data_IF_831357074359
#
_entry.id   IF_831357074359
#
_cell.length_a   1.000
_cell.length_b   1.000
_cell.length_c   1.000
_cell.angle_alpha   90.00
_cell.angle_beta   90.00
_cell.angle_gamma   90.00
#
_symmetry.space_group_name_H-M   'P 1'
#
loop_
_entity.id
_entity.type
_entity.pdbx_description
1 polymer ?
#
# COMPACT_ATOMS: atom_id res chain seq x y z
N UNK A 1 -12.31 18.35 -26.08
CA UNK A 1 -14.15 18.30 -26.55
C UNK A 1 -14.17 19.31 -25.63
N UNK A 2 -15.01 20.03 -25.15
CA UNK A 2 -15.83 20.92 -24.36
C UNK A 2 -16.92 20.27 -24.11
N UNK A 3 -17.68 19.58 -22.90
CA UNK A 3 -18.79 19.03 -22.88
C UNK A 3 -19.42 20.52 -23.43
N UNK A 4 -20.65 20.16 -24.15
CA UNK A 4 -21.15 21.14 -24.62
C UNK A 4 -20.91 21.94 -25.81
N UNK A 5 -19.94 22.00 -26.25
CA UNK A 5 -20.21 22.77 -27.26
C UNK A 5 -20.27 21.82 -28.70
N UNK A 6 -20.76 21.66 -29.33
CA UNK A 6 -21.15 20.82 -30.92
C UNK A 6 -19.59 21.12 -31.53
N UNK A 7 -19.43 20.19 -31.81
CA UNK A 7 -18.19 20.04 -32.77
C UNK A 7 -18.49 20.43 -33.93
N UNK A 8 -18.40 21.50 -34.66
CA UNK A 8 -19.18 22.44 -35.81
C UNK A 8 -18.28 22.48 -36.86
N UNK A 9 -17.32 21.37 -37.13
CA UNK A 9 -16.19 21.56 -38.72
C UNK A 9 -17.49 21.46 -39.79
N UNK A 10 -18.63 21.59 -39.54
CA UNK A 10 -20.00 21.13 -40.96
C UNK A 10 -21.00 21.99 -40.84
N UNK A 11 -21.76 23.14 -39.03
CA UNK A 11 -22.93 23.34 -39.16
C UNK A 11 -22.40 25.09 -38.68
N UNK A 12 -23.11 25.64 -40.06
CA UNK A 12 -23.26 27.01 -40.30
C UNK A 12 -23.76 27.96 -39.43
N UNK A 13 -24.82 26.91 -38.24
CA UNK A 13 -25.47 27.67 -36.89
C UNK A 13 -24.94 27.03 -35.91
N UNK A 14 -24.34 27.38 -35.18
CA UNK A 14 -24.79 27.09 -33.61
C UNK A 14 -25.37 27.16 -32.82
N UNK A 15 -26.75 26.79 -32.76
CA UNK A 15 -27.87 27.59 -32.21
C UNK A 15 -27.43 26.89 -30.72
N UNK A 16 -27.50 28.05 -29.64
CA UNK A 16 -27.52 27.87 -28.38
C UNK A 16 -27.04 26.94 -27.83
N UNK A 17 -25.97 26.50 -27.71
CA UNK A 17 -25.11 24.63 -26.96
C UNK A 17 -26.09 25.16 -25.36
N UNK A 18 -27.40 24.03 -25.17
CA UNK A 18 -28.15 23.98 -23.95
C UNK A 18 -26.89 23.44 -22.80
N UNK A 19 -25.58 22.92 -22.90
CA UNK A 19 -24.92 22.69 -22.41
C UNK A 19 -24.12 23.67 -21.19
N UNK A 20 -24.09 22.87 -20.21
CA UNK A 20 -23.18 22.65 -19.25
C UNK A 20 -22.17 24.31 -18.75
N UNK A 21 -21.89 24.45 -20.52
CA UNK A 21 -20.55 25.04 -20.21
C UNK A 21 -19.18 24.66 -19.52
N UNK A 22 -19.39 23.65 -18.91
CA UNK A 22 -18.05 22.56 -18.24
C UNK A 22 -16.90 22.03 -19.90
N UNK A 23 -15.76 22.59 -19.43
CA UNK A 23 -14.52 22.09 -19.86
C UNK A 23 -13.77 21.14 -19.29
N UNK A 24 -13.24 20.26 -19.50
CA UNK A 24 -12.45 19.50 -19.35
C UNK A 24 -10.92 19.79 -20.40
N UNK A 25 -9.58 19.80 -19.49
CA UNK A 25 -8.67 20.31 -20.17
C UNK A 25 -7.15 19.74 -19.92
N UNK A 26 -6.23 19.24 -20.18
CA UNK A 26 -5.05 18.85 -19.65
C UNK A 26 -3.98 19.37 -19.66
N UNK A 27 -2.87 19.37 -19.01
CA UNK A 27 -1.75 20.04 -18.68
C UNK A 27 -0.60 19.25 -18.50
N UNK A 28 0.51 19.68 -18.85
CA UNK A 28 1.91 18.65 -18.54
C UNK A 28 2.38 18.77 -17.03
N UNK A 29 2.75 17.61 -16.80
CA UNK A 29 3.13 17.50 -14.93
C UNK A 29 3.98 18.54 -15.06
N UNK A 30 3.88 19.70 -14.09
CA UNK A 30 4.28 20.83 -13.40
C UNK A 30 4.11 20.80 -12.05
N UNK A 31 5.28 21.86 -11.16
CA UNK A 31 4.68 22.23 -9.78
C UNK A 31 3.88 22.94 -10.20
N UNK A 32 3.31 24.18 -11.10
CA UNK A 32 2.77 25.20 -10.89
C UNK A 32 1.70 25.11 -11.97
N UNK A 33 1.27 24.06 -12.05
CA UNK A 33 0.40 23.63 -13.36
C UNK A 33 -1.09 23.62 -12.90
N UNK A 34 -2.29 24.67 -13.45
CA UNK A 34 -3.48 24.77 -12.86
C UNK A 34 -3.20 25.98 -12.13
N UNK A 35 -1.82 26.59 -11.60
CA UNK A 35 -1.98 27.72 -10.78
C UNK A 35 -2.92 29.04 -11.14
N UNK A 36 -4.01 29.52 -10.16
CA UNK A 36 -4.77 30.63 -10.59
C UNK A 36 -6.21 29.94 -11.52
N UNK A 37 -6.20 28.66 -11.48
CA UNK A 37 -7.53 28.67 -12.00
C UNK A 37 -8.20 28.03 -11.01
N UNK A 38 -9.62 27.99 -11.03
CA UNK A 38 -10.55 26.97 -10.26
C UNK A 38 -10.97 25.64 -10.90
N UNK A 39 -10.96 24.96 -10.31
CA UNK A 39 -10.98 23.84 -10.26
C UNK A 39 -12.04 22.93 -9.99
N UNK A 40 -13.35 22.35 -10.83
CA UNK A 40 -14.47 21.33 -9.64
C UNK A 40 -13.60 19.82 -9.68
N UNK A 41 -13.14 19.29 -10.16
CA UNK A 41 -12.23 18.14 -10.71
C UNK A 41 -10.89 18.77 -11.37
N UNK A 42 -9.75 17.81 -10.41
CA UNK A 42 -7.68 17.72 -10.36
C UNK A 42 -8.27 16.46 -10.38
N UNK A 43 -7.73 15.74 -11.25
CA UNK A 43 -7.00 14.64 -11.69
C UNK A 43 -5.52 14.77 -11.82
N UNK A 44 -4.74 14.18 -10.74
CA UNK A 44 -3.65 13.82 -10.63
C UNK A 44 -2.92 12.60 -10.95
N UNK A 45 -2.95 11.96 -12.31
CA UNK A 45 -2.65 10.64 -12.99
C UNK A 45 -1.09 10.11 -12.36
N UNK A 46 -0.93 9.04 -11.72
CA UNK A 46 0.61 8.30 -11.68
C UNK A 46 1.16 9.16 -10.60
N UNK A 47 0.49 10.01 -9.55
CA UNK A 47 1.67 11.03 -9.08
C UNK A 47 2.69 10.02 -8.04
N UNK A 48 2.57 8.87 -7.65
CA UNK A 48 3.45 8.55 -6.56
C UNK A 48 4.74 8.06 -8.00
N UNK A 49 4.78 8.50 -9.53
CA UNK A 49 5.62 8.28 -10.79
C UNK A 49 6.37 9.32 -11.37
N UNK A 50 5.96 10.81 -10.42
CA UNK A 50 6.10 11.75 -11.33
C UNK A 50 7.79 11.94 -10.66
N UNK A 51 8.43 11.90 -11.99
CA UNK A 51 9.94 12.29 -11.72
C UNK A 51 10.42 13.73 -11.72
N UNK A 52 9.87 14.63 -12.86
CA UNK A 52 10.26 16.06 -13.35
C UNK A 52 9.70 17.26 -12.21
N UNK A 53 8.55 16.80 -11.61
CA UNK A 53 7.94 17.55 -10.37
C UNK A 53 7.74 17.27 -9.12
N UNK A 54 7.54 17.88 -8.14
CA UNK A 54 7.53 17.30 -6.79
C UNK A 54 5.72 17.31 -6.81
N UNK A 55 4.99 16.36 -6.43
CA UNK A 55 3.46 16.25 -6.10
C UNK A 55 3.43 16.84 -5.17
N UNK A 56 3.67 16.95 -3.75
CA UNK A 56 3.98 17.60 -2.86
C UNK A 56 3.56 19.45 -3.15
N UNK A 57 4.31 19.83 -3.73
CA UNK A 57 4.54 21.06 -4.29
C UNK A 57 2.99 21.13 -5.18
N UNK A 58 3.25 20.52 -6.35
CA UNK A 58 1.55 20.92 -6.81
C UNK A 58 0.84 21.10 -6.25
N UNK A 59 0.69 20.24 -5.29
CA UNK A 59 -0.89 19.85 -4.19
C UNK A 59 -0.82 21.19 -3.40
N UNK A 60 0.29 21.65 -2.96
CA UNK A 60 0.25 23.10 -2.44
C UNK A 60 -0.47 24.00 -3.34
N UNK A 61 -0.33 24.31 -4.49
CA UNK A 61 -0.59 25.39 -5.49
C UNK A 61 -2.27 24.66 -5.64
N UNK A 62 -2.47 23.92 -6.14
CA UNK A 62 -3.84 23.00 -6.84
C UNK A 62 -4.69 23.45 -5.53
N UNK A 63 -4.12 22.91 -4.37
CA UNK A 63 -5.40 23.17 -3.12
C UNK A 63 -6.38 24.12 -3.23
N UNK A 64 -5.71 25.80 -3.57
CA UNK A 64 -6.06 26.90 -3.77
C UNK A 64 -7.15 27.09 -4.50
N UNK A 65 -7.23 26.47 -5.56
CA UNK A 65 -7.81 26.23 -7.09
C UNK A 65 -8.89 25.42 -6.79
N UNK A 66 -9.07 24.73 -5.83
CA UNK A 66 -10.53 23.73 -5.06
C UNK A 66 -11.04 24.33 -4.32
N UNK A 67 -10.75 25.76 -3.85
CA UNK A 67 -11.61 26.46 -2.48
C UNK A 67 -11.90 27.68 -3.40
N UNK A 68 -12.91 28.26 -2.73
CA UNK A 68 -13.58 29.28 -2.78
C UNK A 68 -13.75 30.65 -1.82
N UNK A 69 -12.63 31.08 -1.31
CA UNK A 69 -12.53 31.59 -0.20
C UNK A 69 -12.28 30.61 1.18
N UNK A 70 -13.14 30.15 1.98
CA UNK A 70 -13.80 29.10 3.13
C UNK A 70 -14.57 27.95 2.71
N UNK A 71 -14.72 28.24 1.12
CA UNK A 71 -15.60 26.90 0.62
C UNK A 71 -14.50 26.27 0.00
N UNK A 72 -14.97 24.40 0.18
CA UNK A 72 -14.50 23.82 -0.88
C UNK A 72 -15.22 23.70 -2.02
N UNK A 73 -14.72 23.79 -3.18
CA UNK A 73 -15.69 23.57 -4.54
C UNK A 73 -15.08 22.56 -5.34
N UNK A 74 -13.80 22.29 -5.13
CA UNK A 74 -13.56 20.84 -6.04
C UNK A 74 -13.23 20.05 -5.35
N UNK A 75 -12.33 18.84 -5.73
CA UNK A 75 -12.08 17.73 -5.45
C UNK A 75 -11.01 17.10 -6.29
N UNK A 76 -9.88 16.57 -5.44
CA UNK A 76 -9.04 16.11 -6.46
C UNK A 76 -9.18 14.76 -6.16
N UNK A 77 -8.75 14.07 -6.82
CA UNK A 77 -7.98 12.34 -7.01
C UNK A 77 -6.94 12.25 -7.49
N UNK A 78 -5.52 11.56 -7.02
CA UNK A 78 -4.82 11.26 -7.03
C UNK A 78 -4.14 9.87 -6.98
N UNK A 79 -4.50 8.80 -7.87
CA UNK A 79 -4.62 7.32 -8.10
C UNK A 79 -3.00 7.27 -8.53
N UNK A 80 -2.29 6.12 -8.11
CA UNK A 80 -1.41 5.95 -8.46
C UNK A 80 -0.55 4.63 -7.76
N UNK A 81 0.18 3.87 -8.59
CA UNK A 81 1.00 3.14 -7.96
C UNK A 81 2.20 3.36 -7.70
N UNK A 82 2.86 3.18 -6.66
CA UNK A 82 4.56 3.80 -6.39
C UNK A 82 5.26 3.51 -7.01
N UNK A 83 6.73 4.25 -7.27
CA UNK A 83 7.53 3.81 -7.83
C UNK A 83 8.73 3.75 -6.78
N UNK A 84 9.74 2.90 -7.04
CA UNK A 84 11.40 3.18 -6.39
C UNK A 84 11.06 4.70 -5.34
N UNK A 85 11.19 4.71 -4.40
CA UNK A 85 11.03 6.04 -2.82
C UNK A 85 12.14 6.70 -3.59
N UNK A 86 13.23 5.96 -3.83
CA UNK A 86 14.75 7.06 -3.94
C UNK A 86 14.81 7.03 -5.30
N UNK A 87 14.00 7.31 -6.39
CA UNK A 87 14.17 7.57 -7.55
C UNK A 87 12.84 8.42 -8.11
N UNK A 88 12.29 9.82 -7.17
CA UNK A 88 11.84 10.70 -6.83
C UNK A 88 10.17 10.46 -7.19
N UNK A 89 9.19 11.25 -7.01
CA UNK A 89 7.76 11.13 -6.90
C UNK A 89 7.48 10.21 -5.59
N UNK A 90 7.99 9.21 -5.63
CA UNK A 90 7.99 7.83 -4.55
C UNK A 90 7.80 8.57 -3.58
N UNK A 91 8.33 9.01 -3.02
CA UNK A 91 8.88 9.77 -1.21
C UNK A 91 8.02 10.97 -1.26
N UNK A 92 7.69 11.66 -1.84
CA UNK A 92 6.74 13.12 -2.20
C UNK A 92 5.41 12.51 -1.78
N UNK A 93 4.77 11.54 -2.79
CA UNK A 93 3.64 10.77 -2.46
C UNK A 93 3.09 10.12 -1.43
N UNK A 94 4.41 9.11 -0.81
CA UNK A 94 4.23 8.39 0.10
C UNK A 94 4.01 9.33 2.04
N UNK A 95 4.47 10.85 1.69
CA UNK A 95 4.24 11.91 2.41
C UNK A 95 2.93 12.18 2.22
N UNK A 96 2.37 13.14 1.31
CA UNK A 96 0.78 12.79 1.28
C UNK A 96 0.36 12.08 1.75
N UNK A 97 0.45 10.65 1.62
CA UNK A 97 -0.18 9.40 1.52
C UNK A 97 -0.40 9.18 2.90
N UNK A 98 0.60 9.37 3.78
CA UNK A 98 0.77 9.80 5.64
C UNK A 98 -0.05 10.97 6.08
N UNK A 99 0.13 12.09 4.87
CA UNK A 99 -0.35 13.08 5.95
C UNK A 99 -2.36 12.81 5.43
N UNK A 100 -2.61 12.11 4.77
CA UNK A 100 -3.53 11.68 4.02
C UNK A 100 -4.27 10.89 5.48
N UNK A 101 -3.89 10.47 6.13
CA UNK A 101 -4.89 9.13 7.40
C UNK A 101 -6.21 10.18 8.07
N UNK A 102 -7.52 9.31 7.60
CA UNK A 102 -8.19 9.44 8.39
C UNK A 102 -8.54 9.66 9.70
N UNK A 103 -7.61 8.92 10.26
CA UNK A 103 -7.28 8.78 12.18
C UNK A 103 -6.52 9.59 12.21
N UNK A 104 -5.58 10.52 11.65
CA UNK A 104 -5.44 11.72 12.02
C UNK A 104 -5.59 13.23 11.83
N UNK A 105 -6.98 13.24 12.35
CA UNK A 105 -7.37 14.57 11.72
C UNK A 105 -7.16 15.80 13.00
N UNK A 106 -7.79 17.13 12.51
CA UNK A 106 -7.46 18.51 13.81
C UNK A 106 -8.79 18.01 14.18
N UNK A 107 -9.21 19.27 14.91
CA UNK A 107 -10.19 19.92 15.41
C UNK A 107 -11.58 19.99 14.64
N UNK A 108 -11.27 20.20 13.52
CA UNK A 108 -12.29 20.61 12.73
C UNK A 108 -12.52 19.59 11.39
N UNK A 109 -12.09 18.19 11.71
CA UNK A 109 -11.75 16.95 11.20
C UNK A 109 -11.25 17.07 9.65
N UNK A 110 -10.34 17.39 9.73
CA UNK A 110 -9.64 17.68 8.34
C UNK A 110 -8.28 17.08 8.88
N UNK A 111 -7.57 16.14 7.75
CA UNK A 111 -6.32 15.62 7.25
C UNK A 111 -4.98 16.27 7.56
N UNK A 112 -3.95 16.33 7.34
CA UNK A 112 -3.00 17.10 7.57
C UNK A 112 -3.01 17.40 5.74
N UNK A 113 -2.76 17.03 5.15
CA UNK A 113 -2.89 17.02 3.70
C UNK A 113 -4.71 17.80 2.92
N UNK A 114 -5.32 18.07 4.02
CA UNK A 114 -6.20 17.85 3.29
C UNK A 114 -7.10 16.98 2.33
N UNK A 115 -6.79 15.76 2.59
CA UNK A 115 -7.03 14.46 1.19
C UNK A 115 -7.32 13.33 2.60
N UNK A 116 -7.91 12.41 1.66
CA UNK A 116 -8.26 10.95 2.47
C UNK A 116 -7.43 10.05 1.65
N UNK A 117 -6.57 9.16 2.54
CA UNK A 117 -6.14 8.19 1.64
C UNK A 117 -7.02 6.57 1.47
N UNK A 118 -7.14 6.29 0.40
CA UNK A 118 -7.75 4.97 0.05
C UNK A 118 -6.74 4.06 -0.67
N UNK A 119 -6.62 2.93 -0.24
CA UNK A 119 -5.74 1.62 -0.63
C UNK A 119 -6.87 0.59 -1.02
N UNK A 120 -6.65 0.13 -2.20
CA UNK A 120 -7.13 -0.63 -3.22
C UNK A 120 -5.86 -2.22 -3.04
N UNK A 121 -5.93 -3.04 -2.48
CA UNK A 121 -5.06 -4.05 -2.74
C UNK A 121 -4.95 -4.68 -4.45
N UNK A 122 -4.32 -4.94 -4.78
CA UNK A 122 -3.95 -5.42 -5.98
C UNK A 122 -5.11 -6.99 -6.57
N UNK A 123 -5.42 -7.67 -6.03
CA UNK A 123 -6.20 -8.06 -5.90
C UNK A 123 -7.50 -8.01 -5.83
N UNK A 124 -8.23 -6.67 -5.19
CA UNK A 124 -9.15 -6.05 -5.80
C UNK A 124 -9.23 -5.59 -7.09
N UNK A 125 -10.72 -5.76 -7.82
CA UNK A 125 -10.73 -5.39 -9.38
C UNK A 125 -9.65 -5.78 -10.59
N UNK A 126 -8.75 -6.80 -9.96
CA UNK A 126 -8.05 -7.10 -10.80
C UNK A 126 -8.58 -7.60 -12.14
N UNK A 127 -7.90 -7.68 -13.51
CA UNK A 127 -8.16 -8.24 -14.72
C UNK A 127 -8.81 -9.45 -15.02
N UNK A 128 -9.72 -10.09 -15.66
CA UNK A 128 -10.07 -11.49 -15.81
C UNK A 128 -10.53 -12.07 -14.60
N UNK A 129 -10.87 -11.51 -13.26
CA UNK A 129 -11.25 -11.78 -11.88
C UNK A 129 -12.15 -11.08 -11.23
N UNK A 130 -13.04 -10.81 -12.21
CA UNK A 130 -14.21 -10.03 -12.13
C UNK A 130 -15.63 -10.58 -12.73
N UNK A 131 -16.38 -10.89 -12.04
CA UNK A 131 -17.76 -11.50 -12.35
C UNK A 131 -18.59 -11.12 -12.99
N UNK A 132 -19.76 -11.89 -13.47
CA UNK A 132 -21.03 -11.19 -14.54
C UNK A 132 -21.63 -9.52 -13.79
N UNK A 133 -21.31 -9.30 -12.45
CA UNK A 133 -22.18 -7.73 -12.00
C UNK A 133 -21.11 -7.37 -11.48
N UNK A 134 -19.44 -7.62 -12.39
CA UNK A 134 -19.02 -6.64 -11.83
C UNK A 134 -17.95 -6.44 -10.78
N UNK A 135 -18.26 -7.75 -9.66
CA UNK A 135 -17.71 -7.92 -8.48
C UNK A 135 -16.37 -8.58 -8.58
N UNK A 136 -15.21 -8.16 -7.50
CA UNK A 136 -14.13 -8.84 -7.84
C UNK A 136 -14.28 -10.13 -7.38
N UNK A 137 -13.98 -11.54 -8.06
CA UNK A 137 -13.52 -12.55 -7.42
C UNK A 137 -11.96 -13.23 -6.72
N UNK A 138 -12.28 -12.39 -5.79
CA UNK A 138 -11.03 -12.32 -4.72
C UNK A 138 -10.62 -13.91 -4.27
N UNK A 139 -11.61 -14.56 -3.36
CA UNK A 139 -11.32 -16.20 -2.97
C UNK A 139 -11.96 -16.78 -3.68
N UNK A 140 -11.76 -18.21 -3.75
CA UNK A 140 -12.03 -19.52 -4.13
C UNK A 140 -13.89 -19.42 -5.06
N UNK A 141 -13.91 -18.82 -5.96
CA UNK A 141 -15.02 -18.73 -7.09
C UNK A 141 -16.21 -20.00 -7.05
N UNK A 142 -17.39 -19.22 -6.50
CA UNK A 142 -18.41 -20.14 -7.07
C UNK A 142 -18.42 -20.93 -8.23
N UNK A 143 -19.25 -21.80 -8.53
CA UNK A 143 -19.47 -22.96 -9.76
C UNK A 143 -19.67 -21.72 -10.81
N UNK A 144 -20.72 -20.53 -10.18
CA UNK A 144 -21.38 -19.75 -11.69
C UNK A 144 -19.83 -18.91 -12.13
N UNK A 145 -19.63 -18.32 -10.95
CA UNK A 145 -17.73 -17.34 -10.97
C UNK A 145 -16.68 -18.01 -11.79
N UNK A 146 -16.98 -19.22 -11.29
CA UNK A 146 -15.83 -19.95 -12.31
C UNK A 146 -16.26 -20.39 -13.70
N UNK A 147 -17.63 -20.73 -13.78
CA UNK A 147 -17.75 -20.60 -15.49
C UNK A 147 -17.64 -19.00 -15.98
N UNK A 148 -18.04 -18.27 -15.47
CA UNK A 148 -17.99 -17.33 -16.42
C UNK A 148 -16.31 -16.47 -16.31
N UNK A 149 -15.53 -16.67 -15.38
CA UNK A 149 -14.16 -16.52 -15.06
C UNK A 149 -13.41 -17.25 -15.86
N UNK A 150 -14.26 -18.59 -16.55
CA UNK A 150 -13.04 -19.12 -16.64
C UNK A 150 -11.69 -19.94 -15.91
N UNK A 151 -11.70 -19.91 -14.64
CA UNK A 151 -10.80 -19.93 -13.50
C UNK A 151 -11.38 -20.61 -12.28
N UNK A 152 -10.64 -21.67 -11.46
CA UNK A 152 -10.92 -22.48 -10.31
C UNK A 152 -10.39 -21.44 -9.44
N UNK A 153 -9.58 -20.64 -9.49
CA UNK A 153 -9.30 -19.84 -7.94
C UNK A 153 -9.71 -18.11 -8.11
N UNK A 154 -9.06 -17.65 -7.10
CA UNK A 154 -9.45 -16.29 -7.22
C UNK A 154 -8.36 -15.25 -7.36
N UNK A 155 -8.36 -13.79 -7.40
CA UNK A 155 -7.56 -13.04 -7.69
C UNK A 155 -6.27 -13.32 -6.52
N UNK A 156 -6.38 -13.11 -5.49
CA UNK A 156 -5.43 -13.33 -4.60
C UNK A 156 -4.85 -14.42 -4.30
N UNK A 157 -5.15 -16.06 -4.73
CA UNK A 157 -4.74 -17.01 -4.92
C UNK A 157 -3.67 -16.79 -6.09
N UNK A 158 -3.99 -16.31 -7.33
CA UNK A 158 -3.64 -16.39 -8.52
C UNK A 158 -2.46 -15.73 -8.34
N UNK A 159 -2.20 -14.03 -7.68
CA UNK A 159 -1.31 -13.50 -7.74
C UNK A 159 -0.70 -13.89 -6.70
N UNK A 160 -0.59 -14.70 -5.83
CA UNK A 160 0.47 -15.35 -4.52
C UNK A 160 1.04 -16.67 -5.61
N UNK A 161 0.50 -17.26 -6.21
CA UNK A 161 1.14 -18.25 -7.13
C UNK A 161 2.31 -17.49 -8.44
N UNK A 162 1.89 -16.45 -8.34
CA UNK A 162 3.05 -15.85 -9.13
C UNK A 162 4.11 -15.48 -7.98
N UNK A 163 3.82 -14.60 -6.74
CA UNK A 163 4.78 -14.28 -6.25
C UNK A 163 5.67 -15.73 -5.30
N UNK A 164 5.04 -16.66 -5.37
CA UNK A 164 5.68 -18.22 -4.51
C UNK A 164 6.70 -18.30 -6.38
N UNK A 165 6.43 -18.26 -7.20
CA UNK A 165 6.94 -18.37 -8.40
C UNK A 165 8.38 -17.49 -8.49
N UNK A 166 8.40 -16.56 -7.55
CA UNK A 166 9.52 -15.93 -6.90
C UNK A 166 9.91 -16.34 -5.62
N UNK A 167 9.51 -17.07 -5.16
CA UNK A 167 10.52 -17.62 -3.96
C UNK A 167 11.68 -18.00 -4.28
N UNK A 168 12.99 -17.53 -3.76
CA UNK A 168 14.68 -17.39 -3.95
C UNK A 168 14.45 -16.46 -4.70
N UNK A 169 14.29 -15.39 -5.28
CA UNK A 169 14.88 -14.30 -6.17
C UNK A 169 13.93 -13.39 -4.92
N UNK A 170 14.51 -12.57 -4.54
CA UNK A 170 14.32 -11.53 -3.43
C UNK A 170 14.01 -10.27 -4.30
N UNK A 171 14.62 -10.02 -5.16
CA UNK A 171 14.86 -8.94 -5.74
C UNK A 171 13.60 -8.56 -6.88
N UNK A 172 13.05 -9.91 -6.98
CA UNK A 172 11.91 -9.83 -8.27
C UNK A 172 10.60 -9.72 -7.31
N UNK A 173 10.77 -10.28 -6.09
CA UNK A 173 9.74 -10.95 -5.31
C UNK A 173 9.28 -9.74 -4.59
N UNK A 174 10.08 -8.71 -4.50
CA UNK A 174 10.12 -7.13 -3.84
C UNK A 174 9.35 -6.55 -4.83
N UNK A 175 10.13 -6.55 -5.62
CA UNK A 175 9.21 -5.69 -7.13
C UNK A 175 8.01 -6.32 -7.27
N UNK A 176 7.76 -7.16 -7.28
CA UNK A 176 6.55 -7.68 -7.70
C UNK A 176 5.25 -7.49 -6.16
N UNK A 177 5.74 -7.79 -5.32
CA UNK A 177 5.23 -7.02 -4.34
C UNK A 177 4.98 -5.40 -4.16
N UNK A 178 5.94 -4.33 -4.65
CA UNK A 178 5.56 -3.13 -4.32
C UNK A 178 4.62 -2.95 -5.62
N UNK A 179 5.00 -3.79 -6.84
CA UNK A 179 3.91 -3.65 -8.65
C UNK A 179 2.61 -3.37 -8.32
N UNK A 180 2.55 -5.02 -7.40
CA UNK A 180 1.08 -5.47 -6.90
C UNK A 180 0.84 -5.78 -5.62
N UNK A 181 0.81 -4.91 -4.78
CA UNK A 181 0.53 -4.60 -3.43
C UNK A 181 -0.59 -5.35 -2.59
N UNK A 182 -0.36 -6.47 -1.71
CA UNK A 182 -1.51 -6.72 -0.72
C UNK A 182 -2.17 -5.95 0.46
N UNK A 183 -0.72 -4.99 0.98
CA UNK A 183 -0.67 -3.77 1.99
C UNK A 183 -0.01 -2.75 1.51
N UNK A 184 -0.27 -1.56 2.43
CA UNK A 184 0.48 -0.59 1.76
C UNK A 184 1.62 -0.83 2.83
N UNK A 185 2.39 -1.53 3.42
CA UNK A 185 3.90 -1.78 3.64
C UNK A 185 4.73 -2.39 2.68
N UNK A 186 3.82 -2.99 1.59
CA UNK A 186 4.34 -3.65 0.72
C UNK A 186 4.26 -2.51 -0.47
N UNK A 187 3.33 -1.81 -0.78
CA UNK A 187 3.32 -0.46 -2.14
C UNK A 187 4.67 0.59 -1.54
N UNK A 188 5.07 0.79 -0.53
CA UNK A 188 6.21 1.75 0.06
C UNK A 188 7.44 1.13 0.11
N UNK A 189 7.43 -0.30 -0.25
CA UNK A 189 9.00 -0.90 -0.02
C UNK A 189 9.87 -0.47 -0.23
N UNK A 190 11.09 0.26 -0.41
CA UNK A 190 12.66 0.43 -0.49
C UNK A 190 12.95 0.03 -1.64
N UNK A 191 13.84 0.11 -1.91
CA UNK A 191 15.19 -0.83 -3.19
C UNK A 191 15.97 -0.67 -2.00
N UNK A 192 16.68 -2.15 -2.13
CA UNK A 192 17.96 -2.30 -1.34
C UNK A 192 19.40 -2.02 -1.78
N UNK A 193 19.54 -1.05 -3.27
CA UNK A 193 20.33 -0.65 -3.86
C UNK A 193 20.71 1.00 -3.31
N UNK A 194 19.72 1.35 -2.81
CA UNK A 194 20.20 2.69 -1.60
C UNK A 194 20.50 2.55 -0.21
N UNK A 195 20.24 0.96 0.29
CA UNK A 195 20.68 1.01 1.75
C UNK A 195 21.73 0.40 1.86
N UNK A 196 22.18 0.87 2.99
CA UNK A 196 23.86 0.04 3.53
C UNK A 196 22.92 -0.91 4.13
N UNK A 197 21.91 -1.45 4.40
CA UNK A 197 21.57 -2.80 5.23
C UNK A 197 20.76 -3.89 4.28
N UNK A 198 20.76 -4.91 4.23
CA UNK A 198 20.59 -5.62 3.47
C UNK A 198 18.69 -5.73 3.95
N UNK A 199 18.31 -4.75 2.72
CA UNK A 199 17.02 -4.49 2.81
C UNK A 199 15.82 -5.56 2.35
N UNK A 200 16.85 -6.63 2.09
CA UNK A 200 15.63 -7.54 1.23
C UNK A 200 15.62 -8.58 2.66
N UNK A 201 16.81 -8.85 3.20
CA UNK A 201 16.62 -10.07 4.36
C UNK A 201 15.96 -9.22 5.47
N UNK A 202 15.75 -8.19 6.05
CA UNK A 202 14.85 -7.03 6.70
C UNK A 202 12.97 -7.21 5.99
N UNK A 203 12.82 -7.35 5.00
CA UNK A 203 11.70 -7.60 4.76
C UNK A 203 11.49 -9.27 4.59
N UNK A 204 12.09 -9.95 4.33
CA UNK A 204 11.92 -11.54 4.91
C UNK A 204 11.99 -11.86 6.08
N UNK A 205 12.58 -10.86 7.12
CA UNK A 205 11.94 -11.22 8.57
C UNK A 205 10.63 -10.33 8.57
N UNK A 206 10.35 -9.71 7.85
CA UNK A 206 9.12 -8.78 8.52
C UNK A 206 8.04 -9.74 8.02
N UNK A 207 8.20 -10.27 6.36
CA UNK A 207 7.05 -10.82 5.57
C UNK A 207 6.46 -12.42 7.17
N UNK A 208 8.21 -12.81 7.48
CA UNK A 208 8.00 -14.26 8.44
C UNK A 208 7.64 -13.88 9.51
N UNK A 209 7.68 -12.28 10.36
CA UNK A 209 7.26 -12.37 11.15
C UNK A 209 5.46 -11.92 11.18
N UNK A 210 5.27 -11.36 10.23
CA UNK A 210 3.48 -11.39 10.02
C UNK A 210 2.84 -12.16 9.16
N UNK A 211 3.08 -13.47 8.79
CA UNK A 211 2.76 -15.13 8.96
C UNK A 211 2.89 -15.59 10.39
N UNK A 212 4.26 -15.68 10.83
CA UNK A 212 3.95 -15.91 12.78
C UNK A 212 3.65 -15.29 13.43
N UNK A 213 2.19 -14.59 12.99
CA UNK A 213 1.23 -13.61 14.39
C UNK A 213 1.36 -14.69 15.53
N UNK A 214 1.39 -15.80 15.61
CA UNK A 214 1.21 -16.32 16.71
C UNK A 214 2.44 -17.25 17.31
N UNK A 215 3.50 -16.42 17.25
CA UNK A 215 4.88 -16.84 17.82
C UNK A 215 5.07 -15.84 19.11
N UNK A 216 4.34 -15.40 19.56
CA UNK A 216 5.01 -14.56 20.91
C UNK A 216 3.57 -15.53 21.88
N UNK A 217 4.29 -16.67 22.81
CA UNK A 217 3.95 -17.13 23.53
C UNK A 217 3.82 -16.61 25.16
N UNK A 218 3.23 -15.81 25.30
CA UNK A 218 2.83 -15.38 26.95
C UNK A 218 2.95 -17.02 27.89
N UNK A 219 3.81 -16.70 28.73
CA UNK A 219 3.99 -17.98 29.71
C UNK A 219 5.53 -17.59 30.92
N UNK A 220 5.41 -18.28 31.84
CA UNK A 220 5.88 -17.90 33.06
C UNK A 220 7.08 -19.42 32.85
N UNK A 221 8.15 -18.78 33.60
CA UNK A 221 9.34 -19.64 34.06
C UNK A 221 9.32 -20.07 35.09
N UNK A 222 8.94 -21.66 35.52
CA UNK A 222 8.72 -22.21 36.50
C UNK A 222 10.21 -23.08 37.00
N UNK A 223 10.14 -23.90 38.03
CA UNK A 223 10.87 -24.83 38.65
C UNK A 223 10.13 -26.21 38.15
N UNK A 224 11.35 -26.80 37.86
CA UNK A 224 11.06 -28.29 37.80
C UNK A 224 10.25 -29.27 38.80
N UNK A 225 9.06 -29.47 38.97
CA UNK A 225 8.30 -30.08 40.49
C UNK A 225 8.17 -29.44 41.43
N UNK A 226 8.25 -27.94 40.82
CA UNK A 226 8.10 -26.87 42.07
C UNK A 226 9.32 -26.51 43.12
N UNK A 227 9.96 -27.56 42.74
CA UNK A 227 11.94 -27.59 43.71
C UNK A 227 12.80 -26.66 43.11
N UNK A 228 12.76 -25.32 44.19
CA UNK A 228 13.63 -24.19 43.61
C UNK A 228 14.95 -25.00 43.58
N UNK A 229 15.81 -23.87 42.57
CA UNK A 229 17.57 -24.18 42.06
C UNK A 229 17.49 -25.47 41.48
N UNK A 230 16.14 -25.84 40.63
CA UNK A 230 16.32 -27.25 39.67
C UNK A 230 16.23 -26.61 38.70
N UNK A 231 16.02 -27.18 36.93
CA UNK A 231 15.66 -27.05 36.00
C UNK A 231 14.80 -26.15 35.75
N UNK A 232 14.75 -25.05 35.12
CA UNK A 232 13.82 -24.27 34.78
C UNK A 232 13.05 -24.67 33.54
N UNK A 233 11.49 -24.65 33.33
CA UNK A 233 10.58 -25.09 32.60
C UNK A 233 10.02 -23.90 32.24
N UNK A 234 9.33 -23.58 30.70
CA UNK A 234 8.60 -22.96 30.38
C UNK A 234 7.07 -23.29 30.38
N UNK A 235 6.73 -22.54 31.02
CA UNK A 235 4.74 -22.82 31.26
C UNK A 235 4.29 -21.68 30.43
N UNK A 236 3.63 -21.97 29.27
CA UNK A 236 2.59 -21.26 28.29
C UNK A 236 1.55 -21.06 29.66
N UNK A 237 1.33 -19.24 28.93
CA UNK A 237 -0.42 -19.07 30.08
C UNK A 237 0.00 -18.03 29.42
N UNK A 238 -2.26 -17.45 29.37
CA UNK A 238 -2.39 -16.20 28.49
C UNK A 238 -1.92 -15.45 29.58
N UNK A 239 -2.04 -15.75 30.77
CA UNK A 239 -2.04 -14.56 32.07
C UNK A 239 -0.03 -14.88 32.37
N UNK A 240 0.56 -15.45 31.85
CA UNK A 240 2.08 -15.29 31.52
C UNK A 240 2.47 -13.62 32.51
N UNK A 241 3.71 -13.43 33.10
CA UNK A 241 4.23 -12.37 32.87
C UNK A 241 5.40 -11.96 31.34
N UNK A 242 5.90 -13.42 31.42
CA UNK A 242 6.74 -13.60 29.94
C UNK A 242 5.90 -13.37 29.00
N UNK A 243 6.53 -12.72 28.19
CA UNK A 243 6.74 -12.91 26.83
C UNK A 243 7.56 -13.07 25.64
N UNK A 244 7.90 -14.26 25.02
CA UNK A 244 8.75 -15.16 24.36
C UNK A 244 8.31 -15.62 22.63
N UNK A 245 9.49 -14.87 21.80
CA UNK A 245 9.29 -15.01 20.39
C UNK A 245 10.08 -15.98 20.03
N UNK A 246 10.33 -16.74 20.55
CA UNK A 246 11.43 -17.78 20.16
C UNK A 246 12.25 -18.61 21.22
N UNK A 247 11.70 -20.01 21.44
CA UNK A 247 12.37 -21.18 22.50
C UNK A 247 13.36 -22.07 21.84
N UNK A 248 14.38 -22.35 21.61
CA UNK A 248 15.73 -23.20 21.33
C UNK A 248 14.87 -24.80 21.25
N UNK A 249 14.76 -25.33 19.86
CA UNK A 249 14.27 -26.58 20.26
C UNK A 249 14.98 -27.69 21.08
N UNK A 250 14.40 -28.72 21.62
CA UNK A 250 14.45 -29.12 22.42
C UNK A 250 15.99 -30.16 22.05
N UNK A 251 16.17 -30.32 21.27
CA UNK A 251 17.74 -31.23 20.58
C UNK A 251 18.17 -30.05 20.93
N UNK A 252 18.61 -29.03 20.84
CA UNK A 252 19.58 -27.53 21.09
C UNK A 252 19.44 -26.92 22.39
N UNK A 253 18.66 -27.04 22.78
CA UNK A 253 18.20 -27.13 24.62
C UNK A 253 19.52 -27.26 25.05
N UNK A 254 20.78 -26.29 26.26
CA UNK A 254 21.28 -27.16 27.16
C UNK A 254 23.06 -27.62 26.35
N UNK A 255 23.03 -27.19 24.82
CA UNK A 255 24.08 -27.33 24.03
C UNK A 255 24.78 -26.58 23.92
N UNK A 256 26.15 -26.42 24.40
CA UNK A 256 26.78 -25.08 24.08
C UNK A 256 28.01 -25.43 22.80
N UNK A 257 27.43 -24.65 22.20
CA UNK A 257 28.33 -24.66 20.67
C UNK A 257 29.69 -23.41 20.93
N UNK A 258 30.58 -23.38 20.64
CA UNK A 258 31.37 -23.21 20.08
C UNK A 258 31.83 -22.39 18.50
N UNK A 259 31.65 -21.33 18.63
CA UNK A 259 32.07 -20.18 17.58
C UNK A 259 33.17 -19.69 17.82
N UNK A 260 34.06 -19.44 16.74
CA UNK A 260 35.43 -18.37 17.04
C UNK A 260 35.81 -18.30 18.60
N UNK A 261 36.05 -19.47 19.15
CA UNK A 261 37.05 -19.58 20.53
C UNK A 261 35.43 -19.15 21.91
N UNK A 262 34.03 -18.70 21.54
CA UNK A 262 33.31 -18.17 22.23
C UNK A 262 32.31 -19.01 22.37
N UNK A 263 32.23 -19.51 24.01
CA UNK A 263 30.69 -20.36 24.02
C UNK A 263 29.59 -20.00 23.72
N UNK A 264 28.54 -20.49 23.12
CA UNK A 264 27.28 -19.85 23.17
C UNK A 264 26.38 -21.63 23.73
N UNK A 265 25.49 -21.18 24.42
CA UNK A 265 24.23 -21.92 25.30
C UNK A 265 23.07 -21.66 24.53
#
# INVERSE_FOLDING_TARGET
NTPGQKITKNYSKVTKSEALNSRIDWRNTRENSYDSVKLIRYLCDEAGKWTEASVEKNWEVVRSCLTLGDKIIGRCFMPSTVNELEVSGGENFKNIWYDSDIKDRDAIGRTRSGMYSYFTPAYDGYEGFIDEYGFSVIDTPTKEQAKFIGKSIGSKEYLQNIRDAYKGNTTKLSEEKRQRPFSIDEAFRSDSRYSPFDVERIYQQMDYNEEAKNLIVKGDFIWKAGEKDTTVLWKPGSQGRWRISWIPPEDRRNKIKTINNKKYT
#
